data_IF_007187867224
#
_entry.id   IF_007187867224
#
_cell.length_a   1.000
_cell.length_b   1.000
_cell.length_c   1.000
_cell.angle_alpha   90.00
_cell.angle_beta   90.00
_cell.angle_gamma   90.00
#
_symmetry.space_group_name_H-M   'P 1'
#
loop_
_entity.id
_entity.type
_entity.pdbx_description
1 polymer ?
#
# COMPACT_ATOMS: atom_id res chain seq x y z
N UNK A 1 -12.18 4.21 13.77
CA UNK A 1 -11.70 4.30 12.77
C UNK A 1 -10.48 3.32 12.35
N UNK A 2 -10.05 2.21 11.01
CA UNK A 2 -9.52 1.80 10.70
C UNK A 2 -7.82 1.94 10.73
N UNK A 3 -7.80 3.88 10.14
CA UNK A 3 -6.82 4.17 9.29
C UNK A 3 -7.09 5.71 10.37
N UNK A 4 -6.11 6.06 10.88
CA UNK A 4 -6.17 7.96 11.45
C UNK A 4 -5.01 8.49 9.89
N UNK A 5 -5.78 9.43 9.46
CA UNK A 5 -5.64 10.17 8.29
C UNK A 5 -4.72 9.70 7.39
N UNK A 6 -5.56 8.91 6.45
CA UNK A 6 -5.10 7.89 5.54
C UNK A 6 -4.44 8.65 4.39
N UNK A 7 -3.12 8.63 4.00
CA UNK A 7 -2.26 9.23 2.80
C UNK A 7 -1.86 8.03 1.72
N UNK A 8 -1.96 6.90 2.38
CA UNK A 8 -1.52 6.02 1.57
C UNK A 8 -2.55 4.56 0.21
N UNK A 9 -3.98 5.66 0.41
CA UNK A 9 -4.81 5.43 -0.67
C UNK A 9 -4.63 3.69 -0.07
N UNK A 10 -5.06 4.08 1.00
CA UNK A 10 -5.55 2.43 1.74
C UNK A 10 -6.99 2.22 2.50
N UNK A 11 -8.27 2.93 1.79
CA UNK A 11 -9.17 2.45 2.23
C UNK A 11 -9.67 1.61 2.05
N UNK A 12 -11.36 1.28 2.94
CA UNK A 12 -11.72 -0.39 3.77
C UNK A 12 -12.89 -0.57 2.08
N UNK A 13 -12.13 -0.80 1.54
CA UNK A 13 -12.94 -1.45 0.00
C UNK A 13 -13.10 -2.57 -0.15
N UNK A 14 -13.31 -3.29 0.69
CA UNK A 14 -13.94 -5.15 1.10
C UNK A 14 -15.41 -4.84 1.57
N UNK A 15 -16.22 -5.25 1.16
CA UNK A 15 -17.44 -6.08 2.06
C UNK A 15 -16.65 -6.63 3.11
N UNK A 16 -17.67 -5.98 4.72
CA UNK A 16 -17.41 -6.57 5.29
C UNK A 16 -18.04 -8.27 5.52
N UNK A 17 -17.76 -8.87 6.23
CA UNK A 17 -18.29 -10.67 6.29
C UNK A 17 -19.28 -10.68 7.86
N UNK A 18 -20.19 -11.20 7.68
CA UNK A 18 -20.97 -11.17 9.32
C UNK A 18 -21.29 -12.72 9.36
N UNK A 19 -20.85 -13.22 10.38
CA UNK A 19 -20.95 -15.00 10.88
C UNK A 19 -20.67 -14.56 12.39
N UNK A 20 -21.40 -15.92 12.80
CA UNK A 20 -21.86 -16.56 14.00
C UNK A 20 -20.65 -17.90 14.01
N UNK A 21 -19.61 -17.51 14.96
CA UNK A 21 -18.53 -18.14 14.81
C UNK A 21 -18.08 -18.68 16.52
N UNK A 22 -17.65 -19.56 16.81
CA UNK A 22 -16.93 -20.26 18.21
C UNK A 22 -15.39 -19.53 18.28
N UNK A 23 -15.68 -18.33 19.26
CA UNK A 23 -14.20 -17.98 19.62
C UNK A 23 -13.66 -17.98 20.93
N UNK A 24 -12.88 -18.95 21.35
CA UNK A 24 -12.51 -19.02 23.14
C UNK A 24 -13.53 -19.84 23.63
N UNK A 25 -14.23 -20.90 23.46
CA UNK A 25 -15.67 -21.74 23.33
C UNK A 25 -16.60 -21.34 23.63
N UNK A 26 -16.83 -19.87 23.21
CA UNK A 26 -17.87 -19.38 23.31
C UNK A 26 -18.90 -18.54 21.63
N UNK A 27 -19.91 -18.79 21.63
CA UNK A 27 -20.55 -18.37 20.58
C UNK A 27 -20.51 -16.63 20.05
N UNK A 28 -19.75 -15.82 18.88
CA UNK A 28 -19.30 -14.49 18.56
C UNK A 28 -20.49 -14.34 17.70
N UNK A 29 -21.41 -13.49 17.65
CA UNK A 29 -21.75 -12.66 16.18
C UNK A 29 -20.94 -11.78 16.23
N UNK A 30 -20.15 -12.07 15.12
CA UNK A 30 -18.90 -11.34 14.50
C UNK A 30 -19.60 -10.37 13.11
N UNK A 31 -18.51 -9.23 13.14
CA UNK A 31 -18.47 -8.59 11.65
C UNK A 31 -16.72 -8.65 11.41
N UNK A 32 -16.10 -9.22 10.33
CA UNK A 32 -14.94 -9.20 10.29
C UNK A 32 -14.81 -8.30 8.69
N UNK A 33 -13.92 -7.75 9.15
CA UNK A 33 -13.61 -6.50 8.14
C UNK A 33 -12.01 -6.87 7.41
N UNK A 34 -11.96 -7.17 6.08
CA UNK A 34 -10.62 -7.45 5.53
C UNK A 34 -10.63 -6.19 5.06
N UNK A 35 -8.93 -5.73 5.12
CA UNK A 35 -8.52 -4.28 4.52
C UNK A 35 -7.50 -4.62 3.73
N UNK A 36 -7.37 -3.16 2.93
CA UNK A 36 -6.24 -2.65 2.11
C UNK A 36 -4.49 -2.81 2.59
N UNK A 37 -4.61 -3.07 3.74
CA UNK A 37 -3.50 -3.04 5.17
C UNK A 37 -2.62 -4.56 5.15
N UNK A 38 -4.01 -5.75 5.07
CA UNK A 38 -4.00 -6.48 4.91
C UNK A 38 -4.28 -7.19 6.36
N UNK A 39 -4.93 -6.61 6.80
CA UNK A 39 -5.40 -6.82 8.60
C UNK A 39 -7.04 -6.93 8.14
N UNK A 40 -7.16 -8.25 9.42
CA UNK A 40 -8.16 -8.23 10.20
C UNK A 40 -9.13 -8.02 11.01
N UNK A 41 -9.91 -6.92 10.78
CA UNK A 41 -10.66 -6.09 11.94
C UNK A 41 -11.47 -7.55 12.69
N UNK A 42 -11.81 -7.74 13.74
CA UNK A 42 -13.13 -8.06 13.79
C UNK A 42 -13.77 -7.65 15.01
N UNK A 43 -15.04 -7.28 15.20
CA UNK A 43 -16.19 -6.74 16.05
C UNK A 43 -16.97 -7.71 16.09
N UNK A 44 -17.70 -7.68 17.36
CA UNK A 44 -18.94 -8.29 18.25
C UNK A 44 -19.73 -7.24 17.12
N UNK A 45 -20.50 -7.65 16.48
CA UNK A 45 -21.42 -7.17 15.58
C UNK A 45 -22.91 -6.14 16.19
N UNK A 46 -22.78 -6.89 17.44
CA UNK A 46 -24.33 -6.44 18.36
C UNK A 46 -23.75 -5.14 19.19
N UNK A 47 -22.47 -5.50 19.67
CA UNK A 47 -22.16 -3.96 20.61
C UNK A 47 -20.93 -3.22 19.71
N UNK A 48 -20.39 -3.75 18.79
CA UNK A 48 -19.25 -3.02 18.06
C UNK A 48 -18.18 -2.84 18.63
N UNK A 49 -17.81 -3.51 19.77
CA UNK A 49 -16.59 -3.79 20.56
C UNK A 49 -15.87 -4.44 19.59
N UNK A 50 -13.95 -4.90 19.33
CA UNK A 50 -13.36 -5.21 19.15
C UNK A 50 -13.28 -6.59 19.95
N UNK A 51 -13.36 -7.84 18.89
CA UNK A 51 -13.17 -9.51 19.65
C UNK A 51 -11.90 -9.57 20.21
N UNK A 52 -11.04 -8.74 19.72
CA UNK A 52 -9.42 -8.60 20.22
C UNK A 52 -8.95 -7.23 20.20
N UNK A 53 -7.83 -7.05 20.92
CA UNK A 53 -7.41 -5.29 20.98
C UNK A 53 -6.54 -5.15 19.83
N UNK A 54 -7.22 -3.86 19.91
CA UNK A 54 -6.83 -3.04 18.62
C UNK A 54 -5.70 -2.07 19.56
N UNK A 55 -4.68 -1.73 19.05
CA UNK A 55 -3.42 -1.49 19.75
C UNK A 55 -3.08 -0.06 18.90
N UNK A 56 -3.14 1.36 19.57
CA UNK A 56 -2.25 2.51 18.98
C UNK A 56 -0.81 2.48 19.37
N UNK A 57 -0.32 2.23 17.47
CA UNK A 57 1.10 1.63 17.69
C UNK A 57 1.69 3.33 17.32
N UNK A 58 2.96 3.77 17.41
CA UNK A 58 3.37 4.89 17.11
C UNK A 58 3.92 4.44 15.39
N UNK A 59 3.84 5.48 14.95
CA UNK A 59 4.43 5.42 13.32
C UNK A 59 5.26 6.34 12.96
N UNK A 60 6.13 6.23 11.85
CA UNK A 60 6.76 7.38 11.04
C UNK A 60 5.85 9.08 10.78
N UNK A 61 6.74 9.65 11.59
CA UNK A 61 5.95 11.20 11.06
C UNK A 61 7.03 12.24 9.72
N UNK A 62 6.10 12.23 8.95
CA UNK A 62 6.73 12.74 7.59
C UNK A 62 6.80 13.98 7.76
N UNK A 63 7.59 13.93 6.40
CA UNK A 63 8.27 15.74 6.17
C UNK A 63 7.71 16.28 5.28
N UNK A 64 6.70 15.86 4.21
CA UNK A 64 6.04 16.49 3.20
C UNK A 64 5.03 18.36 3.82
N UNK A 65 5.42 19.25 3.17
CA UNK A 65 5.41 20.87 3.56
C UNK A 65 3.84 20.91 3.50
N UNK A 66 3.09 21.36 4.89
CA UNK A 66 1.93 21.46 4.90
C UNK A 66 0.80 20.67 5.10
N UNK A 67 1.66 19.45 5.08
CA UNK A 67 0.73 18.10 5.19
C UNK A 67 0.56 17.81 7.00
N UNK A 68 -0.22 16.97 7.58
CA UNK A 68 -0.21 16.46 9.01
C UNK A 68 -0.16 15.58 9.18
N UNK A 69 0.47 14.54 9.91
CA UNK A 69 0.47 13.38 10.58
C UNK A 69 -0.37 12.92 11.40
N UNK A 70 -1.06 11.60 11.71
CA UNK A 70 -1.04 11.07 12.71
C UNK A 70 0.15 10.35 13.27
N UNK A 71 0.01 10.88 14.94
CA UNK A 71 1.23 9.80 15.45
C UNK A 71 1.06 8.56 15.64
N UNK A 72 0.07 8.26 15.52
CA UNK A 72 -0.05 6.67 15.46
C UNK A 72 -1.49 6.03 14.54
N UNK A 73 -1.48 4.60 14.52
CA UNK A 73 -2.22 4.02 13.76
C UNK A 73 -2.53 2.79 14.50
N UNK A 74 -3.55 2.10 14.06
CA UNK A 74 -4.81 1.03 14.65
C UNK A 74 -3.91 0.00 14.38
N UNK A 75 -3.50 -1.27 15.01
CA UNK A 75 -2.71 -2.30 14.66
C UNK A 75 -4.18 -3.18 15.79
N UNK A 76 -4.51 -4.31 14.96
CA UNK A 76 -5.33 -5.80 15.57
C UNK A 76 -3.70 -6.33 16.41
N UNK A 77 -4.52 -6.76 17.36
CA UNK A 77 -3.70 -7.88 17.95
C UNK A 77 -3.70 -9.30 17.20
N UNK A 78 -4.77 -9.05 17.05
CA UNK A 78 -5.46 -10.99 16.35
C UNK A 78 -6.72 -10.73 15.44
N UNK A 79 -6.69 -11.94 14.06
CA UNK A 79 -5.21 -12.41 13.70
C UNK A 79 -4.06 -11.36 13.32
N UNK A 80 -3.13 -12.55 12.91
CA UNK A 80 -2.17 -11.81 12.46
C UNK A 80 -2.47 -11.08 11.11
N UNK A 81 -1.57 -10.37 10.50
CA UNK A 81 -1.64 -9.78 9.05
C UNK A 81 -1.37 -10.73 8.18
N UNK A 82 -2.15 -11.35 7.17
CA UNK A 82 -2.46 -11.81 6.50
C UNK A 82 -1.52 -11.74 4.85
N UNK A 83 -1.02 -10.88 4.98
CA UNK A 83 -0.39 -10.29 4.06
C UNK A 83 1.52 -9.27 4.20
N UNK A 84 1.99 -9.39 3.37
CA UNK A 84 3.36 -8.62 3.48
C UNK A 84 2.95 -7.03 4.05
N UNK A 85 3.76 -6.47 5.00
CA UNK A 85 3.34 -5.16 5.71
C UNK A 85 4.57 -4.39 5.64
N UNK A 86 4.89 -3.60 4.79
CA UNK A 86 5.92 -2.91 4.52
C UNK A 86 6.82 -3.72 3.46
N UNK A 87 8.19 -2.64 3.10
CA UNK A 87 9.16 -3.47 2.25
C UNK A 87 10.57 -3.03 3.16
N UNK A 88 11.10 -4.14 3.01
CA UNK A 88 12.51 -4.64 3.02
C UNK A 88 13.08 -5.35 1.98
N UNK A 89 14.76 -4.90 2.51
CA UNK A 89 15.31 -5.95 1.28
C UNK A 89 15.41 -7.16 0.68
N UNK A 90 14.71 -7.52 2.08
CA UNK A 90 14.92 -9.36 1.75
C UNK A 90 13.27 -9.47 1.60
N UNK A 91 12.79 -8.43 0.69
CA UNK A 91 11.25 -8.78 0.07
C UNK A 91 11.26 -8.64 -1.18
N UNK A 92 12.89 -8.44 -1.47
CA UNK A 92 12.66 -8.26 -3.23
C UNK A 92 13.63 -9.44 -3.86
N UNK A 93 13.58 -9.68 -5.23
CA UNK A 93 13.90 -10.31 -6.05
C UNK A 93 15.38 -10.88 -6.01
N UNK A 94 14.92 -12.45 -5.43
CA UNK A 94 16.30 -13.01 -5.27
C UNK A 94 16.77 -14.42 -5.93
N UNK A 95 15.92 -14.13 -7.50
CA UNK A 95 16.17 -15.36 -8.48
C UNK A 95 17.61 -16.11 -8.92
N UNK A 96 18.24 -15.27 -9.09
CA UNK A 96 19.99 -15.09 -9.45
C UNK A 96 20.42 -13.86 -8.57
N UNK A 97 21.88 -14.04 -8.60
CA UNK A 97 22.48 -13.05 -8.33
C UNK A 97 22.28 -11.42 -8.74
N UNK A 98 22.87 -11.60 -10.29
CA UNK A 98 22.71 -10.48 -10.69
C UNK A 98 20.86 -9.79 -10.40
N UNK A 99 19.93 -10.64 -10.67
CA UNK A 99 18.12 -10.09 -10.43
C UNK A 99 18.66 -9.06 -8.89
N UNK A 100 19.08 -9.95 -8.14
CA UNK A 100 19.17 -9.67 -7.21
C UNK A 100 19.92 -8.33 -6.73
N UNK A 101 21.09 -8.06 -7.46
CA UNK A 101 21.89 -7.08 -7.62
C UNK A 101 21.01 -5.42 -8.28
N UNK A 102 20.25 -5.86 -8.74
CA UNK A 102 20.24 -5.09 -9.66
C UNK A 102 18.91 -4.73 -8.99
N UNK A 103 17.91 -5.57 -8.57
CA UNK A 103 16.88 -5.49 -7.24
C UNK A 103 17.60 -4.30 -6.50
N UNK A 104 18.25 -4.42 -5.53
CA UNK A 104 19.23 -3.86 -4.65
C UNK A 104 19.17 -2.37 -4.70
N UNK A 105 19.93 -2.24 -6.45
CA UNK A 105 20.58 -0.72 -6.59
C UNK A 105 18.92 0.12 -6.98
N UNK A 106 17.65 -0.89 -7.90
CA UNK A 106 16.65 -0.30 -8.10
C UNK A 106 15.72 0.12 -6.67
N UNK A 107 15.69 -0.26 -5.69
CA UNK A 107 15.12 -0.22 -4.46
C UNK A 107 16.21 0.89 -3.58
N UNK A 108 17.52 1.40 -3.72
CA UNK A 108 17.76 2.34 -3.16
C UNK A 108 17.61 3.56 -3.68
N UNK A 109 16.91 3.87 -4.69
CA UNK A 109 16.59 4.98 -5.13
C UNK A 109 15.15 5.66 -4.35
N UNK A 110 14.59 4.39 -3.59
CA UNK A 110 13.31 4.43 -2.84
C UNK A 110 13.61 4.75 -1.60
N UNK A 111 12.76 5.31 -0.68
CA UNK A 111 13.04 4.86 0.99
C UNK A 111 11.85 3.84 1.24
N UNK A 112 12.74 2.29 2.03
CA UNK A 112 12.12 1.63 2.57
C UNK A 112 11.45 1.60 3.71
N UNK A 113 10.24 0.68 4.72
CA UNK A 113 10.19 0.80 5.53
C UNK A 113 8.76 0.32 5.80
N UNK A 114 8.62 0.17 7.27
CA UNK A 114 7.15 -0.53 7.45
C UNK A 114 6.03 -0.13 7.15
N UNK A 115 5.03 -0.64 7.42
CA UNK A 115 3.65 -0.29 7.25
C UNK A 115 3.29 1.13 7.71
N UNK A 116 2.69 2.03 7.04
CA UNK A 116 2.37 3.18 7.09
C UNK A 116 4.04 3.86 7.15
N UNK A 117 4.76 3.84 6.37
CA UNK A 117 5.65 4.83 5.58
C UNK A 117 5.51 5.83 5.59
N UNK A 118 5.48 7.15 5.73
CA UNK A 118 4.91 8.54 5.01
C UNK A 118 4.94 8.72 3.74
N UNK A 119 4.23 8.92 2.68
CA UNK A 119 4.83 9.30 1.51
C UNK A 119 5.97 10.85 1.62
N UNK A 120 6.67 10.59 0.47
CA UNK A 120 7.63 11.80 0.57
C UNK A 120 7.45 13.01 -0.98
N UNK A 121 8.25 13.69 -0.83
CA UNK A 121 8.76 15.10 -2.17
C UNK A 121 9.44 14.12 -2.63
N UNK A 122 9.21 13.58 -4.23
CA UNK A 122 10.17 13.11 -4.44
C UNK A 122 11.74 13.76 -5.49
N UNK A 123 13.08 13.26 -4.76
CA UNK A 123 13.84 14.12 -5.14
C UNK A 123 14.78 12.95 -5.76
N UNK A 124 15.11 13.55 -7.35
CA UNK A 124 15.78 12.75 -8.27
C UNK A 124 17.78 12.29 -7.29
N UNK A 125 17.89 13.47 -6.73
CA UNK A 125 19.15 13.14 -5.99
C UNK A 125 18.97 12.41 -4.82
N UNK A 126 18.42 12.45 -4.11
CA UNK A 126 17.81 11.90 -2.96
C UNK A 126 16.76 10.64 -3.22
N UNK A 127 15.73 10.10 -2.56
CA UNK A 127 14.45 9.18 -2.78
C UNK A 127 13.86 9.59 -3.79
N UNK A 128 13.33 8.50 -4.98
CA UNK A 128 12.18 9.26 -5.77
C UNK A 128 11.08 8.98 -5.39
N UNK A 129 10.91 8.49 -3.93
CA UNK A 129 9.43 8.48 -3.05
C UNK A 129 10.15 7.28 -2.07
N UNK A 130 8.48 6.12 -2.03
CA UNK A 130 8.70 5.35 -0.69
C UNK A 130 8.56 4.04 -1.37
N UNK A 131 8.77 3.11 -1.43
CA UNK A 131 7.78 1.39 -2.03
C UNK A 131 7.11 1.42 -0.50
N UNK A 132 6.09 0.63 -0.86
CA UNK A 132 5.37 0.37 0.02
C UNK A 132 4.93 -0.96 -0.06
N UNK A 133 4.46 -1.96 0.47
CA UNK A 133 3.23 -3.15 0.84
C UNK A 133 2.32 -2.83 1.74
N UNK A 134 1.63 -3.35 1.59
CA UNK A 134 0.41 -3.78 0.27
C UNK A 134 0.53 -2.35 -0.46
N UNK A 135 0.96 -2.18 -1.88
CA UNK A 135 0.65 -1.40 -2.71
C UNK A 135 -0.72 -0.84 -2.59
N UNK A 136 -0.99 0.57 -3.27
CA UNK A 136 -2.40 1.28 -3.50
C UNK A 136 -3.57 0.39 -3.55
N UNK A 137 -3.51 -0.37 -4.59
CA UNK A 137 -4.52 -1.33 -4.25
C UNK A 137 -4.63 -2.36 -3.54
N UNK A 138 -3.31 -2.19 -2.82
CA UNK A 138 -3.95 -3.02 -1.03
C UNK A 138 -3.74 -4.50 -1.30
N UNK A 139 -3.49 -4.90 -0.24
CA UNK A 139 -3.59 -6.62 0.00
C UNK A 139 -5.04 -7.28 0.05
N UNK A 140 -6.33 -6.35 0.39
CA UNK A 140 -7.55 -6.93 0.18
C UNK A 140 -8.20 -5.99 -0.59
N UNK A 141 -8.95 -6.17 -1.75
CA UNK A 141 -9.49 -5.48 -2.17
C UNK A 141 -11.09 -5.53 -2.53
N UNK A 142 -11.73 -5.30 -3.21
CA UNK A 142 -13.44 -5.68 -3.61
C UNK A 142 -13.74 -6.97 -3.44
N UNK A 143 -12.99 -7.76 -3.82
CA UNK A 143 -12.99 -9.64 -3.93
C UNK A 143 -13.43 -9.69 -2.56
N UNK A 144 -12.72 -8.73 -1.52
CA UNK A 144 -12.99 -9.50 0.15
C UNK A 144 -12.62 -10.60 0.47
N UNK A 145 -13.51 -11.48 1.23
CA UNK A 145 -13.39 -12.57 1.81
C UNK A 145 -14.58 -13.52 1.50
N UNK A 146 -14.36 -14.79 2.10
CA UNK A 146 -15.32 -15.92 1.98
C UNK A 146 -15.27 -16.67 3.34
N UNK A 147 -16.27 -16.60 3.97
CA UNK A 147 -16.36 -18.19 5.27
C UNK A 147 -17.00 -18.98 4.62
N UNK A 148 -16.18 -19.98 5.38
CA UNK A 148 -17.18 -21.29 5.57
C UNK A 148 -17.81 -21.15 6.56
N UNK A 149 -18.96 -21.73 6.52
CA UNK A 149 -19.79 -21.65 7.61
C UNK A 149 -20.01 -23.27 8.58
N UNK A 150 -19.51 -24.16 8.34
CA UNK A 150 -19.16 -25.72 8.64
C UNK A 150 -18.05 -25.10 9.71
N UNK A 151 -16.80 -24.58 9.03
CA UNK A 151 -15.93 -24.97 9.99
C UNK A 151 -15.35 -23.74 10.09
N UNK A 152 -15.96 -22.46 10.23
CA UNK A 152 -15.70 -21.16 10.44
C UNK A 152 -14.19 -20.67 10.57
N UNK A 153 -13.69 -21.04 9.45
CA UNK A 153 -12.66 -20.60 8.50
C UNK A 153 -12.87 -19.67 7.34
N UNK A 154 -12.35 -18.45 7.89
CA UNK A 154 -12.56 -17.42 6.81
C UNK A 154 -11.24 -17.62 5.70
N UNK A 155 -11.62 -17.43 4.00
CA UNK A 155 -10.44 -17.51 3.43
C UNK A 155 -10.37 -15.79 2.99
N UNK A 156 -9.43 -15.41 2.57
CA UNK A 156 -9.36 -14.18 2.12
C UNK A 156 -8.12 -14.09 0.73
N UNK A 157 -8.02 -13.42 0.15
CA UNK A 157 -7.65 -12.90 -1.09
C UNK A 157 -6.59 -11.85 -1.21
N UNK A 158 -5.76 -11.88 -1.20
CA UNK A 158 -4.37 -10.67 -0.97
C UNK A 158 -3.63 -10.63 -2.15
N UNK A 159 -3.69 -9.49 -2.57
CA UNK A 159 -2.53 -9.41 -3.56
C UNK A 159 -1.06 -8.88 -3.06
N UNK A 160 -0.04 -9.59 -3.03
CA UNK A 160 0.92 -9.18 -2.50
C UNK A 160 1.80 -7.90 -3.20
N UNK A 161 1.84 -7.00 -4.25
CA UNK A 161 2.40 -6.22 -4.63
C UNK A 161 2.96 -4.98 -4.20
N UNK A 162 4.19 -4.46 -4.56
CA UNK A 162 4.77 -3.30 -3.89
C UNK A 162 4.40 -2.48 -5.00
N UNK A 163 4.17 -0.95 -4.24
CA UNK A 163 3.69 0.52 -4.82
C UNK A 163 4.58 1.35 -4.88
N UNK A 164 5.22 1.78 -6.02
CA UNK A 164 5.91 3.06 -5.32
C UNK A 164 4.81 3.91 -5.43
N UNK A 165 5.46 5.03 -3.95
CA UNK A 165 4.49 5.87 -4.34
C UNK A 165 5.64 7.47 -3.50
N UNK A 166 4.94 8.54 -4.51
CA UNK A 166 5.78 9.72 -4.48
C UNK A 166 5.00 10.64 -4.59
N UNK A 167 5.30 12.11 -4.06
CA UNK A 167 4.69 13.59 -4.25
C UNK A 167 5.73 14.13 -5.27
N UNK A 168 5.07 15.17 -6.16
CA UNK A 168 5.56 16.21 -6.46
C UNK A 168 4.98 17.65 -6.68
N UNK A 169 5.12 18.48 -7.30
CA UNK A 169 4.32 19.74 -7.14
C UNK A 169 3.60 19.29 -8.63
N UNK A 170 2.35 19.87 -8.68
CA UNK A 170 1.45 19.81 -10.23
C UNK A 170 2.20 20.81 -10.86
N UNK A 171 1.76 20.19 -12.30
CA UNK A 171 2.10 21.20 -13.59
C UNK A 171 0.91 22.60 -13.11
N UNK A 172 1.26 23.52 -13.95
CA UNK A 172 0.95 24.79 -13.53
C UNK A 172 -0.73 24.41 -13.82
N UNK A 173 -1.73 24.91 -13.48
CA UNK A 173 -3.21 24.63 -13.70
C UNK A 173 -3.86 23.50 -13.14
N UNK A 174 -2.88 22.65 -13.04
CA UNK A 174 -3.82 21.03 -12.82
C UNK A 174 -4.22 20.86 -11.43
N UNK A 175 -3.41 21.56 -10.36
CA UNK A 175 -4.30 21.27 -9.01
C UNK A 175 -3.98 22.80 -8.27
N UNK A 176 -4.88 22.70 -7.43
CA UNK A 176 -4.85 24.06 -6.64
C UNK A 176 -3.59 23.29 -5.34
N UNK A 177 -3.42 21.56 -5.21
CA UNK A 177 -2.48 21.43 -4.15
C UNK A 177 -1.16 21.78 -4.63
N UNK A 178 -0.57 21.90 -3.34
CA UNK A 178 0.94 22.28 -3.61
C UNK A 178 1.84 20.87 -4.13
N UNK A 179 1.06 19.52 -3.46
CA UNK A 179 1.91 18.40 -4.66
C UNK A 179 0.83 17.62 -4.77
N UNK A 180 1.21 16.76 -5.39
CA UNK A 180 0.50 15.52 -6.16
C UNK A 180 1.21 14.52 -6.25
N UNK A 181 0.40 13.40 -6.37
CA UNK A 181 1.04 11.87 -7.35
C UNK A 181 1.84 11.95 -8.36
N UNK A 182 2.40 11.62 -8.39
CA UNK A 182 3.94 11.75 -9.41
C UNK A 182 5.20 10.93 -9.17
N UNK A 183 6.01 11.37 -9.89
CA UNK A 183 7.15 10.67 -9.89
C UNK A 183 8.13 12.13 -10.42
N UNK A 184 9.50 12.30 -9.80
CA UNK A 184 10.56 13.31 -10.07
C UNK A 184 10.81 13.14 -11.42
N UNK A 185 10.88 11.77 -12.12
CA UNK A 185 11.85 11.60 -13.36
C UNK A 185 10.28 12.04 -14.78
N UNK A 186 9.41 11.13 -14.45
CA UNK A 186 8.07 11.39 -15.28
C UNK A 186 7.21 12.93 -15.21
N UNK A 187 7.37 12.88 -14.01
CA UNK A 187 6.22 13.90 -14.04
C UNK A 187 5.19 13.59 -13.03
N UNK A 188 4.64 14.70 -12.55
CA UNK A 188 3.21 14.80 -11.62
C UNK A 188 2.22 13.31 -12.97
N UNK A 189 1.05 12.90 -12.04
CA UNK A 189 0.52 11.83 -12.64
C UNK A 189 -0.35 12.75 -13.47
N UNK A 190 -0.85 12.45 -14.61
CA UNK A 190 -2.18 13.32 -15.37
C UNK A 190 -3.37 11.92 -14.82
N UNK A 191 -4.80 12.84 -14.75
CA UNK A 191 -5.39 11.71 -14.50
C UNK A 191 -5.79 10.62 -14.98
N UNK A 192 -6.19 9.54 -14.81
CA UNK A 192 -6.33 8.16 -14.19
C UNK A 192 -5.51 7.08 -13.52
N UNK A 193 -6.69 6.59 -12.49
CA UNK A 193 -6.40 5.72 -11.45
C UNK A 193 -5.16 4.88 -11.57
N UNK A 194 -4.54 3.74 -10.42
CA UNK A 194 -3.98 2.96 -10.76
C UNK A 194 -5.00 1.58 -11.38
N UNK A 195 -4.36 1.43 -12.45
CA UNK A 195 -5.41 0.15 -13.32
C UNK A 195 -5.92 0.54 -14.27
N UNK A 196 -6.58 1.87 -14.20
CA UNK A 196 -7.85 1.80 -15.45
C UNK A 196 -6.89 1.84 -16.98
N UNK A 197 -7.33 0.67 -17.57
CA UNK A 197 -7.53 0.87 -18.72
C UNK A 197 -8.81 1.26 -19.68
N UNK A 198 -9.61 1.97 -18.75
CA UNK A 198 -10.80 2.41 -19.08
C UNK A 198 -10.80 4.03 -19.62
N UNK A 199 -10.86 4.19 -20.92
CA UNK A 199 -11.33 5.59 -21.58
C UNK A 199 -12.03 6.95 -21.13
N UNK A 200 -10.73 7.26 -19.94
CA UNK A 200 -11.52 8.77 -19.30
C UNK A 200 -10.58 9.94 -20.42
N UNK A 201 -11.55 10.24 -20.59
CA UNK A 201 -10.59 11.69 -21.38
C UNK A 201 -9.00 12.22 -21.38
N UNK A 202 -8.67 11.96 -22.09
CA UNK A 202 -7.05 12.54 -22.36
C UNK A 202 -7.40 13.79 -22.16
N UNK A 203 -6.94 14.60 -20.79
CA UNK A 203 -7.19 16.34 -20.68
C UNK A 203 -5.53 16.19 -21.05
N UNK A 204 -5.35 16.75 -22.72
CA UNK A 204 -3.98 17.09 -23.37
C UNK A 204 -3.50 17.87 -22.48
N UNK A 205 -2.83 18.12 -20.68
CA UNK A 205 -1.65 19.18 -20.52
C UNK A 205 -0.81 19.01 -21.77
N UNK A 206 -0.63 20.22 -22.46
CA UNK A 206 0.34 20.05 -23.42
C UNK A 206 2.07 19.73 -22.18
N UNK A 207 2.47 18.60 -22.07
CA UNK A 207 3.86 18.42 -21.61
C UNK A 207 4.70 18.92 -22.28
N UNK A 208 4.74 20.58 -21.53
CA UNK A 208 5.57 21.06 -21.79
C UNK A 208 6.96 20.44 -21.63
N UNK A 209 8.25 20.13 -22.33
CA UNK A 209 9.06 19.17 -22.38
C UNK A 209 9.93 19.57 -21.19
N UNK A 210 9.78 19.22 -19.84
CA UNK A 210 10.25 18.89 -18.67
C UNK A 210 11.87 18.51 -19.07
N UNK A 211 12.61 19.07 -18.82
CA UNK A 211 13.79 18.85 -18.46
C UNK A 211 14.12 18.02 -17.52
N UNK A 212 14.17 16.60 -17.79
CA UNK A 212 13.98 16.08 -16.55
C UNK A 212 15.78 16.41 -15.74
N UNK A 213 15.52 16.67 -14.49
CA UNK A 213 16.96 17.25 -14.11
C UNK A 213 17.88 16.11 -13.98
N UNK A 214 18.86 16.88 -14.46
CA UNK A 214 20.19 15.24 -14.35
C UNK A 214 20.42 14.73 -13.04
N UNK A 215 20.29 13.68 -12.82
CA UNK A 215 20.61 13.35 -11.33
C UNK A 215 22.73 13.02 -11.06
N UNK A 216 22.87 13.30 -9.83
CA UNK A 216 24.45 12.69 -9.69
C UNK A 216 24.25 11.54 -9.47
N UNK A 217 23.21 10.86 -8.75
CA UNK A 217 23.08 9.46 -9.17
C UNK A 217 23.74 8.50 -9.93
N UNK A 218 23.26 8.90 -11.69
CA UNK A 218 23.14 8.43 -12.45
C UNK A 218 21.81 8.44 -13.00
N UNK A 219 21.06 7.11 -13.88
CA UNK A 219 19.93 7.33 -14.67
C UNK A 219 19.44 7.00 -13.65
N UNK A 220 17.90 7.31 -13.13
CA UNK A 220 17.29 7.24 -12.07
C UNK A 220 16.36 6.05 -13.02
N UNK A 221 15.37 4.65 -12.48
CA UNK A 221 14.63 3.83 -12.88
C UNK A 221 13.22 4.90 -13.15
N UNK A 222 12.48 4.46 -14.43
CA UNK A 222 10.89 5.03 -14.74
C UNK A 222 10.09 4.25 -14.23
N UNK A 223 10.35 2.82 -13.29
CA UNK A 223 9.23 1.90 -12.84
C UNK A 223 9.94 1.02 -11.77
N UNK A 224 9.54 0.28 -11.14
CA UNK A 224 9.88 -0.87 -10.22
C UNK A 224 9.83 -2.23 -10.60
N UNK A 225 10.17 -2.51 -11.93
CA UNK A 225 10.46 -3.41 -12.40
C UNK A 225 12.42 -4.08 -13.00
N UNK A 226 12.49 -5.14 -12.79
CA UNK A 226 13.98 -5.78 -12.46
C UNK A 226 13.85 -6.57 -14.37
N UNK A 227 14.38 -6.22 -15.29
CA UNK A 227 14.62 -6.99 -16.48
C UNK A 227 12.63 -7.32 -16.58
N UNK A 228 11.89 -6.62 -16.90
CA UNK A 228 10.29 -6.83 -16.62
C UNK A 228 9.80 -7.69 -15.95
N UNK A 229 10.65 -7.71 -14.51
CA UNK A 229 10.27 -8.87 -13.65
C UNK A 229 9.51 -8.20 -12.23
N UNK A 230 9.07 -8.18 -11.52
CA UNK A 230 8.18 -7.76 -10.57
C UNK A 230 9.96 -7.18 -9.01
N UNK A 231 10.18 -6.64 -9.06
CA UNK A 231 11.26 -6.10 -8.21
C UNK A 231 10.78 -6.86 -6.74
N UNK A 232 9.29 -7.11 -5.95
CA UNK A 232 9.61 -8.27 -5.34
C UNK A 232 9.42 -9.47 -5.54
N UNK A 233 10.20 -10.46 -4.66
CA UNK A 233 9.69 -11.88 -4.84
C UNK A 233 8.58 -12.61 -4.84
N UNK A 234 8.38 -13.40 -4.52
CA UNK A 234 6.65 -14.08 -4.79
C UNK A 234 7.00 -14.72 -3.08
N UNK A 235 5.29 -15.07 -2.81
CA UNK A 235 4.53 -14.93 -3.48
C UNK A 235 3.73 -13.38 -3.94
N UNK A 236 3.05 -13.42 -5.13
CA UNK A 236 2.50 -12.08 -5.74
C UNK A 236 1.36 -12.23 -5.37
N UNK A 237 0.40 -13.45 -5.21
CA UNK A 237 -0.84 -13.36 -4.56
C UNK A 237 -0.97 -14.46 -3.96
N UNK A 238 -1.76 -14.67 -2.48
CA UNK A 238 -2.35 -15.34 -1.32
C UNK A 238 -3.70 -15.51 -1.57
N UNK A 239 -4.12 -17.00 -0.76
CA UNK A 239 -5.34 -17.02 -0.04
C UNK A 239 -5.08 -17.68 1.45
N UNK A 240 -5.16 -16.95 2.16
CA UNK A 240 -4.76 -17.30 3.31
C UNK A 240 -6.45 -17.37 4.23
N UNK A 241 -6.19 -18.65 4.76
CA UNK A 241 -7.17 -19.40 5.81
C UNK A 241 -7.15 -19.03 7.04
N UNK A 242 -7.67 -18.48 7.80
CA UNK A 242 -7.65 -17.61 9.25
C UNK A 242 -9.06 -17.88 9.69
N UNK A 243 -8.50 -19.11 11.30
CA UNK A 243 -9.19 -20.04 11.80
C UNK A 243 -9.69 -18.86 13.00
#
# INVERSE_FOLDING_TARGET
QLVHHGIWDQDISSAPILADVMIDGQMRKIVAQPTKQAFLYVFDRITGEPIWPIEERSVEIGDVPGEWYSPTQPFPTQPPAYDRQGVTTDDLIDFTPELRAKGLELASWYKLGPLFTPPAVGDINGALGILMAPAAAGGTNWPGGSLDPETGILYVSSNSSLGALSLVPPYPGQSDMAYIQGNPVTGPRTSGGAGSSAGGGRIEFEAQQRQVPVSTRGTPPRGILVDRLPLQKPPYGKISALD
#
